data_IF_930808373002
#
_entry.id   IF_930808373002
#
_cell.length_a   1.000
_cell.length_b   1.000
_cell.length_c   1.000
_cell.angle_alpha   90.00
_cell.angle_beta   90.00
_cell.angle_gamma   90.00
#
_symmetry.space_group_name_H-M   'P 1'
#
loop_
_entity.id
_entity.type
_entity.pdbx_description
1 polymer ?
#
# COMPACT_ATOMS: atom_id res chain seq x y z
N UNK A 1 -9.46 -13.22 -9.98
CA UNK A 1 -9.01 -12.97 -8.95
C UNK A 1 -9.21 -13.17 -7.56
N UNK A 2 -8.65 -14.07 -6.79
CA UNK A 2 -8.65 -14.96 -5.71
C UNK A 2 -8.72 -14.06 -4.41
N UNK A 3 -9.83 -13.78 -3.48
CA UNK A 3 -9.82 -13.05 -2.47
C UNK A 3 -8.69 -13.28 -1.60
N UNK A 4 -7.96 -14.72 -1.12
CA UNK A 4 -6.99 -14.60 -0.06
C UNK A 4 -5.40 -13.84 -1.09
N UNK A 5 -5.70 -13.56 -2.66
CA UNK A 5 -4.59 -13.10 -3.03
C UNK A 5 -4.47 -11.62 -2.63
N UNK A 6 -5.90 -10.92 -3.32
CA UNK A 6 -5.74 -9.54 -2.77
C UNK A 6 -5.59 -9.27 -1.66
N UNK A 7 -5.87 -10.26 -0.53
CA UNK A 7 -5.72 -9.72 0.67
C UNK A 7 -3.75 -9.83 1.19
N UNK A 8 -3.53 -11.12 0.68
CA UNK A 8 -1.94 -11.23 0.87
C UNK A 8 -1.24 -9.73 0.11
N UNK A 9 -1.67 -9.28 -1.00
CA UNK A 9 -1.37 -8.42 -1.48
C UNK A 9 -1.25 -7.01 -0.72
N UNK A 10 -2.42 -6.86 -0.56
CA UNK A 10 -2.72 -5.76 0.74
C UNK A 10 -2.38 -5.47 1.52
N UNK A 11 -1.63 -6.61 2.62
CA UNK A 11 -0.93 -6.45 3.62
C UNK A 11 0.10 -6.79 3.45
N UNK A 12 1.09 -7.07 2.09
CA UNK A 12 2.52 -6.83 1.46
C UNK A 12 2.72 -5.53 1.45
N UNK A 13 1.81 -4.33 0.93
CA UNK A 13 2.01 -2.86 0.50
C UNK A 13 2.40 -2.63 2.07
N UNK A 14 1.18 -2.82 3.12
CA UNK A 14 0.85 -2.75 4.36
C UNK A 14 2.28 -2.40 4.82
N UNK A 15 3.03 -3.96 4.67
CA UNK A 15 4.20 -3.93 5.57
C UNK A 15 5.19 -2.78 4.75
N UNK A 16 4.94 -2.92 3.64
CA UNK A 16 6.09 -2.24 2.71
C UNK A 16 6.20 -0.55 3.50
N UNK A 17 4.90 -0.16 3.26
CA UNK A 17 4.75 1.40 3.72
C UNK A 17 5.43 1.36 4.95
N UNK A 18 4.79 0.59 6.05
CA UNK A 18 5.41 0.62 7.39
C UNK A 18 7.03 0.80 7.36
N UNK A 19 7.54 -0.72 6.73
CA UNK A 19 9.17 -0.34 6.86
C UNK A 19 9.82 1.10 6.32
N UNK A 20 9.24 1.48 5.50
CA UNK A 20 9.40 2.89 4.56
C UNK A 20 9.30 3.86 5.76
N UNK A 21 8.39 4.11 6.10
CA UNK A 21 7.55 4.91 7.50
C UNK A 21 8.82 5.23 8.14
N UNK A 22 8.91 3.98 8.88
CA UNK A 22 9.78 3.64 9.97
C UNK A 22 11.56 3.96 9.64
N UNK A 23 11.78 4.23 8.39
CA UNK A 23 12.95 4.20 7.90
C UNK A 23 13.27 5.81 7.79
N UNK A 24 12.12 6.43 7.43
CA UNK A 24 12.40 7.75 6.77
C UNK A 24 12.19 8.78 8.20
N UNK A 25 11.62 8.15 9.39
CA UNK A 25 11.29 8.34 11.01
C UNK A 25 12.38 7.96 11.58
N UNK A 26 13.69 7.45 11.34
CA UNK A 26 14.70 7.25 12.17
C UNK A 26 15.99 7.95 10.99
N UNK A 27 15.47 8.58 10.37
CA UNK A 27 16.45 9.69 9.44
C UNK A 27 17.28 8.68 8.54
N UNK A 28 16.43 7.88 8.25
CA UNK A 28 17.37 6.83 6.66
C UNK A 28 17.50 7.83 5.73
N UNK A 29 17.17 8.83 5.83
CA UNK A 29 17.08 9.77 4.17
C UNK A 29 18.39 10.48 4.13
N UNK A 30 19.10 10.68 3.05
CA UNK A 30 20.26 10.95 2.84
C UNK A 30 20.30 12.30 2.68
N UNK A 31 19.14 12.67 1.66
CA UNK A 31 18.92 13.83 1.77
C UNK A 31 17.42 14.27 0.96
N UNK A 32 16.95 15.39 1.10
CA UNK A 32 15.65 15.87 0.45
C UNK A 32 15.30 14.97 -0.58
N UNK A 33 16.07 14.89 -1.71
CA UNK A 33 15.54 14.55 -2.81
C UNK A 33 15.33 12.72 -2.94
N UNK A 34 15.86 11.95 -1.15
CA UNK A 34 15.76 11.14 -1.35
C UNK A 34 14.61 10.70 -0.46
N UNK A 35 14.11 11.74 0.66
CA UNK A 35 13.27 12.05 0.69
C UNK A 35 11.72 11.61 0.57
N UNK A 36 11.65 12.81 -0.41
CA UNK A 36 10.45 13.31 -1.48
C UNK A 36 10.27 11.62 -2.20
N UNK A 37 11.01 10.71 -2.88
CA UNK A 37 11.45 9.94 -3.62
C UNK A 37 10.43 8.77 -2.84
N UNK A 38 11.03 8.72 -1.61
CA UNK A 38 9.81 7.52 -0.67
C UNK A 38 8.60 8.37 -0.19
N UNK A 39 8.50 9.46 0.10
CA UNK A 39 7.16 9.70 0.17
C UNK A 39 6.25 9.29 -0.90
N UNK A 40 6.94 9.51 -2.57
CA UNK A 40 6.12 8.92 -3.03
C UNK A 40 5.84 7.98 -3.67
N UNK A 41 6.80 6.91 -2.56
CA UNK A 41 6.28 5.11 -2.78
C UNK A 41 5.59 5.04 -2.20
N UNK A 42 5.43 5.64 -1.02
CA UNK A 42 4.48 5.50 0.16
C UNK A 42 3.19 5.79 -0.28
N UNK A 43 3.17 7.25 -1.03
CA UNK A 43 1.71 7.10 -1.87
C UNK A 43 1.72 6.35 -2.72
N UNK A 44 2.14 6.03 -3.88
CA UNK A 44 1.83 5.25 -4.62
C UNK A 44 1.57 3.54 -4.11
N UNK A 45 2.04 3.02 -3.09
CA UNK A 45 1.58 1.88 -2.02
C UNK A 45 -0.12 1.99 -1.42
N UNK A 46 -0.41 3.24 -1.19
CA UNK A 46 -1.29 3.74 -0.32
C UNK A 46 -2.58 3.64 -1.40
N UNK A 47 -2.19 4.51 -2.76
CA UNK A 47 -3.17 4.23 -3.85
C UNK A 47 -3.67 3.05 -3.95
N UNK A 48 -2.62 2.34 -4.37
CA UNK A 48 -3.01 0.71 -4.54
C UNK A 48 -3.57 -0.08 -3.77
N UNK A 49 -3.32 0.44 -2.54
CA UNK A 49 -4.20 -0.60 -1.15
C UNK A 49 -5.79 0.08 -1.71
N UNK A 50 -6.15 1.66 -1.46
CA UNK A 50 -7.63 2.08 -1.74
C UNK A 50 -8.35 1.07 -3.39
N UNK A 51 -7.16 0.88 -4.10
CA UNK A 51 -8.17 0.63 -5.28
C UNK A 51 -8.11 -1.11 -5.11
N UNK A 52 -7.38 -1.88 -4.60
CA UNK A 52 -7.45 -3.29 -4.43
C UNK A 52 -8.57 -3.16 -2.99
N UNK A 53 -8.99 -2.01 -1.94
CA UNK A 53 -9.93 -2.29 -1.41
C UNK A 53 -11.83 -1.95 -1.80
N UNK A 54 -11.29 -0.89 -2.80
CA UNK A 54 -12.40 -1.24 -3.79
C UNK A 54 -13.00 -2.58 -4.78
N UNK A 55 -12.27 -2.83 -5.32
CA UNK A 55 -11.94 -4.02 -6.02
C UNK A 55 -12.69 -5.10 -4.62
N UNK A 56 -12.42 -5.42 -3.77
CA UNK A 56 -12.95 -6.25 -2.81
C UNK A 56 -14.46 -5.39 -1.89
N UNK A 57 -14.59 -4.60 -2.39
CA UNK A 57 -15.87 -4.11 -1.88
C UNK A 57 -16.95 -4.71 -3.15
N UNK A 58 -16.31 -4.28 -4.25
CA UNK A 58 -17.34 -4.33 -5.67
C UNK A 58 -17.33 -5.66 -5.31
N UNK A 59 -16.44 -6.67 -5.52
CA UNK A 59 -17.02 -8.30 -5.58
C UNK A 59 -17.99 -8.72 -4.68
N UNK A 60 -18.09 -8.12 -3.63
CA UNK A 60 -18.89 -8.63 -2.63
C UNK A 60 -19.95 -8.58 -2.76
N UNK A 61 -20.71 -7.14 -3.36
CA UNK A 61 -21.37 -6.20 -4.32
C UNK A 61 -21.95 -7.53 -5.09
N UNK A 62 -21.40 -7.91 -5.99
CA UNK A 62 -21.81 -9.21 -7.07
C UNK A 62 -21.96 -10.29 -6.64
N UNK A 63 -20.96 -11.15 -5.94
CA UNK A 63 -21.44 -12.06 -4.87
C UNK A 63 -22.52 -12.29 -4.03
N UNK A 64 -23.26 -11.19 -3.65
CA UNK A 64 -24.65 -11.13 -3.05
C UNK A 64 -26.22 -10.88 -3.81
N UNK A 65 -26.03 -10.65 -4.94
CA UNK A 65 -26.99 -10.72 -5.99
C UNK A 65 -27.08 -11.83 -6.74
#
# INVERSE_FOLDING_TARGET
MDRPTLDHLFNTYQKKIKDLETFTAEGGCKDYPHYRELCGIIRGLRTAQTEIADLVQRRKEFDDD
#
